data_IF_034675399700
#
_entry.id   IF_034675399700
#
_cell.length_a   1.000
_cell.length_b   1.000
_cell.length_c   1.000
_cell.angle_alpha   90.00
_cell.angle_beta   90.00
_cell.angle_gamma   90.00
#
_symmetry.space_group_name_H-M   'P 1'
#
loop_
_entity.id
_entity.type
_entity.pdbx_description
1 polymer ?
#
# COMPACT_ATOMS: atom_id res chain seq x y z
N UNK A 1 16.59 26.54 14.51
CA UNK A 1 16.49 26.08 13.01
C UNK A 1 17.39 25.20 12.72
N UNK A 2 18.15 24.41 13.64
CA UNK A 2 18.43 22.95 13.36
C UNK A 2 17.38 21.82 13.74
N UNK A 3 16.19 21.77 14.43
CA UNK A 3 15.55 21.03 14.77
C UNK A 3 14.39 20.86 13.37
N UNK A 4 14.01 21.48 12.83
CA UNK A 4 13.46 20.82 11.54
C UNK A 4 13.97 20.40 10.41
N UNK A 5 15.29 20.79 10.41
CA UNK A 5 16.62 19.91 9.37
C UNK A 5 16.69 18.41 9.81
N UNK A 6 16.74 18.15 11.29
CA UNK A 6 17.09 17.15 11.66
C UNK A 6 16.11 16.19 11.78
N UNK A 7 15.20 16.90 11.95
CA UNK A 7 14.21 15.61 11.88
C UNK A 7 13.37 15.39 10.20
N UNK A 8 13.36 16.31 9.48
CA UNK A 8 13.55 15.95 7.79
C UNK A 8 14.93 14.97 7.26
N UNK A 9 15.76 15.14 7.76
CA UNK A 9 16.66 13.97 7.23
C UNK A 9 16.38 12.74 8.51
N UNK A 10 15.88 12.51 9.28
CA UNK A 10 14.78 11.32 9.99
C UNK A 10 14.29 10.72 9.28
N UNK A 11 13.28 12.03 8.75
CA UNK A 11 12.22 11.26 8.15
C UNK A 11 12.23 10.69 6.78
N UNK A 12 13.59 11.64 5.64
CA UNK A 12 14.03 10.47 4.69
C UNK A 12 15.16 9.56 4.85
N UNK A 13 15.21 9.40 6.16
CA UNK A 13 15.72 7.99 6.42
C UNK A 13 15.31 6.97 6.80
N UNK A 14 13.72 7.14 7.46
CA UNK A 14 12.72 6.34 7.71
C UNK A 14 12.48 6.02 5.93
N UNK A 15 11.57 6.69 5.38
CA UNK A 15 11.50 6.59 3.71
C UNK A 15 12.32 5.65 3.10
N UNK A 16 13.45 6.09 3.18
CA UNK A 16 14.18 5.11 2.59
C UNK A 16 14.29 3.75 3.08
N UNK A 17 14.46 3.61 4.30
CA UNK A 17 14.39 1.79 4.79
C UNK A 17 12.86 1.66 4.74
N UNK A 18 12.12 2.34 4.59
CA UNK A 18 10.56 1.84 4.59
C UNK A 18 10.66 1.17 2.90
N UNK A 19 11.12 1.76 2.35
CA UNK A 19 10.82 1.63 0.57
C UNK A 19 11.82 0.57 0.33
N UNK A 20 12.44 0.06 1.03
CA UNK A 20 13.56 -1.02 1.03
C UNK A 20 13.13 -1.78 1.56
N UNK A 21 11.98 -1.92 2.46
CA UNK A 21 11.44 -3.26 3.35
C UNK A 21 10.57 -3.78 2.43
N UNK A 22 9.51 -2.90 1.58
CA UNK A 22 8.21 -2.44 0.98
C UNK A 22 8.57 -3.45 -0.24
N UNK A 23 9.68 -3.17 -0.55
CA UNK A 23 10.35 -3.88 -2.18
C UNK A 23 10.74 -4.96 -1.76
N UNK A 24 12.11 -5.39 -0.68
CA UNK A 24 12.26 -6.95 -0.43
C UNK A 24 11.03 -7.60 0.20
N UNK A 25 9.98 -7.38 0.15
CA UNK A 25 8.95 -8.17 0.94
C UNK A 25 8.14 -8.50 -0.45
N UNK A 26 8.18 -8.23 -1.34
CA UNK A 26 7.72 -8.69 -2.45
C UNK A 26 8.23 -10.05 -3.04
N UNK A 27 9.90 -9.92 -3.22
CA UNK A 27 10.52 -10.95 -3.29
C UNK A 27 9.89 -12.46 -2.47
N UNK A 28 10.37 -11.82 -0.45
CA UNK A 28 10.12 -12.96 -0.16
C UNK A 28 8.78 -13.42 0.15
N UNK A 29 7.84 -12.76 -0.42
CA UNK A 29 6.27 -13.47 -0.69
C UNK A 29 6.22 -14.13 -1.81
N UNK A 30 7.46 -13.88 -2.74
CA UNK A 30 7.38 -15.07 -4.44
C UNK A 30 7.88 -16.25 -3.77
N UNK A 31 8.99 -15.96 -3.08
CA UNK A 31 9.59 -17.29 -2.50
C UNK A 31 9.28 -18.46 -1.32
N UNK A 32 8.31 -17.68 -0.63
CA UNK A 32 7.43 -18.62 0.45
C UNK A 32 6.39 -19.50 -0.47
N UNK A 33 6.55 -20.68 0.27
CA UNK A 33 5.69 -21.84 -0.45
C UNK A 33 3.79 -21.73 -0.11
N UNK A 34 3.94 -20.78 1.23
CA UNK A 34 3.01 -20.99 2.14
C UNK A 34 1.53 -19.96 1.15
N UNK A 35 0.34 -20.23 1.95
CA UNK A 35 -0.83 -19.95 1.06
C UNK A 35 -1.02 -18.64 1.05
N UNK A 36 -1.47 -17.32 0.04
CA UNK A 36 -1.51 -15.86 0.44
C UNK A 36 -2.00 -15.15 1.74
N UNK A 37 -2.87 -16.21 1.94
CA UNK A 37 -3.92 -15.67 3.36
C UNK A 37 -2.99 -15.96 4.44
N UNK A 38 -2.22 -16.76 5.00
CA UNK A 38 -1.38 -17.08 5.70
C UNK A 38 -0.31 -16.38 5.77
N UNK A 39 0.13 -15.80 4.59
CA UNK A 39 0.99 -15.02 4.55
C UNK A 39 0.53 -13.38 5.21
N UNK A 40 -0.85 -13.28 4.98
CA UNK A 40 -1.18 -12.05 4.63
C UNK A 40 -1.94 -11.80 6.68
N UNK A 41 -2.19 -12.86 6.59
CA UNK A 41 -2.33 -13.26 8.32
C UNK A 41 -1.24 -13.03 9.31
N UNK A 42 -0.03 -13.52 9.26
CA UNK A 42 1.09 -13.13 9.93
C UNK A 42 1.82 -12.36 9.72
N UNK A 43 1.60 -11.32 8.48
CA UNK A 43 2.48 -10.25 8.02
C UNK A 43 1.52 -8.87 9.14
N UNK A 44 0.02 -9.23 9.26
CA UNK A 44 -0.78 -8.43 10.07
C UNK A 44 -0.63 -8.31 11.43
N UNK A 45 -0.64 -9.73 11.96
CA UNK A 45 -0.42 -9.97 13.04
C UNK A 45 0.58 -9.53 13.58
N UNK A 46 2.24 -9.96 13.13
CA UNK A 46 3.36 -9.01 13.66
C UNK A 46 3.67 -7.55 13.33
N UNK A 47 2.70 -6.67 12.48
CA UNK A 47 2.50 -5.47 12.29
C UNK A 47 1.91 -5.00 13.55
N UNK A 48 1.06 -5.75 14.06
CA UNK A 48 0.24 -5.48 15.18
C UNK A 48 0.73 -5.52 16.97
N UNK A 49 1.44 -6.45 16.99
CA UNK A 49 1.94 -7.48 18.04
C UNK A 49 3.12 -6.15 17.98
N UNK A 50 4.11 -5.25 17.17
CA UNK A 50 5.37 -4.24 16.96
C UNK A 50 4.63 -3.20 17.47
N UNK A 51 3.50 -2.75 16.53
CA UNK A 51 2.83 -1.18 17.18
C UNK A 51 1.67 -1.28 18.81
N UNK A 52 1.23 -2.48 18.66
CA UNK A 52 0.53 -2.69 20.05
C UNK A 52 0.72 -1.88 21.08
N UNK A 53 2.68 -2.26 21.84
CA UNK A 53 2.81 -1.27 22.68
C UNK A 53 2.81 0.01 22.63
N UNK A 54 3.01 0.77 21.78
CA UNK A 54 3.12 1.93 21.26
C UNK A 54 1.49 2.53 21.57
N UNK A 55 0.80 2.08 20.86
CA UNK A 55 -0.70 2.41 20.92
C UNK A 55 -1.18 2.62 22.48
N UNK A 56 -0.72 1.36 23.46
CA UNK A 56 -1.38 0.87 24.64
C UNK A 56 -0.89 2.09 25.47
N UNK A 57 0.61 2.87 25.00
CA UNK A 57 1.75 3.65 26.02
C UNK A 57 1.29 5.35 25.83
N UNK A 58 0.84 5.43 24.79
CA UNK A 58 0.28 6.48 23.89
C UNK A 58 -1.35 6.88 23.70
N UNK A 59 -1.62 6.05 23.35
CA UNK A 59 -3.02 6.09 22.88
C UNK A 59 -4.08 5.12 23.69
N UNK A 60 -4.13 5.09 24.85
CA UNK A 60 -5.16 3.85 25.48
C UNK A 60 -6.08 4.87 25.65
N UNK A 61 -6.22 5.98 26.24
CA UNK A 61 -7.76 6.81 26.33
C UNK A 61 -8.27 7.09 25.07
N UNK A 62 -7.37 7.26 23.96
CA UNK A 62 -8.29 7.81 22.50
C UNK A 62 -8.98 6.24 22.37
N UNK A 63 -8.18 5.10 22.25
CA UNK A 63 -8.88 3.75 22.11
C UNK A 63 -10.32 3.70 23.12
N UNK A 64 -10.02 3.85 24.78
CA UNK A 64 -11.14 3.44 25.25
C UNK A 64 -12.22 4.18 25.44
N UNK A 65 -12.05 5.28 24.67
CA UNK A 65 -13.02 6.66 24.82
C UNK A 65 -13.81 6.51 23.02
N UNK A 66 -13.30 5.36 22.03
CA UNK A 66 -13.81 5.40 20.92
C UNK A 66 -15.50 5.32 20.80
N UNK A 67 -16.11 5.78 20.38
CA UNK A 67 -17.83 5.94 19.96
C UNK A 67 -18.01 4.50 19.06
N UNK A 68 -19.08 4.28 19.13
CA UNK A 68 -19.74 2.42 18.67
C UNK A 68 -19.36 2.79 16.89
N UNK A 69 -19.77 3.98 16.62
CA UNK A 69 -19.90 3.69 15.08
C UNK A 69 -18.35 4.23 14.56
N UNK A 70 -17.39 4.84 15.36
CA UNK A 70 -15.81 4.54 15.13
C UNK A 70 -15.45 3.21 15.10
N UNK A 71 -15.97 2.50 16.02
CA UNK A 71 -15.32 1.27 16.14
C UNK A 71 -15.74 0.79 14.91
N UNK A 72 -16.95 0.51 14.47
CA UNK A 72 -17.80 0.35 13.02
C UNK A 72 -17.01 0.66 12.11
N UNK A 73 -16.42 1.66 11.93
CA UNK A 73 -15.82 2.29 10.75
C UNK A 73 -14.29 1.79 10.89
N UNK A 74 -13.55 1.38 12.12
CA UNK A 74 -12.59 1.06 11.83
C UNK A 74 -12.34 -0.29 11.75
N UNK A 75 -13.62 -1.11 11.97
CA UNK A 75 -13.63 -3.00 11.57
C UNK A 75 -13.99 -2.69 10.04
N UNK A 76 -14.82 -1.90 9.54
CA UNK A 76 -15.11 -2.04 7.68
C UNK A 76 -13.07 -1.77 7.66
N UNK A 77 -13.24 -0.59 7.95
CA UNK A 77 -11.58 -0.45 7.16
C UNK A 77 -10.86 -1.48 7.45
N UNK A 78 -10.39 -2.23 8.39
CA UNK A 78 -9.88 -2.93 8.54
C UNK A 78 -9.76 -4.25 7.72
N UNK A 79 -11.45 -4.85 7.80
CA UNK A 79 -11.69 -6.02 6.69
C UNK A 79 -11.35 -5.65 5.13
N UNK A 80 -11.46 -4.43 4.69
CA UNK A 80 -11.15 -4.14 3.50
C UNK A 80 -9.49 -3.96 3.47
N UNK A 81 -8.87 -3.66 4.29
CA UNK A 81 -7.42 -3.81 4.21
C UNK A 81 -6.77 -4.94 4.05
N UNK A 82 -7.53 -6.05 4.88
CA UNK A 82 -7.90 -7.43 5.06
C UNK A 82 -7.87 -8.26 3.56
N UNK A 83 -8.70 -7.59 3.17
CA UNK A 83 -8.91 -8.30 1.17
C UNK A 83 -8.02 -7.49 0.71
N UNK A 84 -7.71 -6.65 0.24
CA UNK A 84 -6.55 -6.00 -0.43
C UNK A 84 -5.67 -6.23 0.00
N UNK A 85 -4.96 -6.79 0.88
CA UNK A 85 -3.71 -7.61 1.07
C UNK A 85 -3.64 -8.86 0.72
N UNK A 86 -4.64 -9.51 0.97
CA UNK A 86 -5.06 -10.93 0.01
C UNK A 86 -5.12 -11.39 -1.74
N UNK A 87 -5.85 -9.83 -1.93
CA UNK A 87 -5.51 -9.97 -3.42
C UNK A 87 -3.94 -9.50 -3.84
N UNK A 88 -3.65 -9.00 -3.36
CA UNK A 88 -2.37 -8.32 -3.50
C UNK A 88 -1.04 -9.53 -3.54
N UNK A 89 -1.09 -9.97 -2.32
CA UNK A 89 -0.38 -11.37 -1.71
C UNK A 89 -0.87 -12.50 -3.08
N UNK A 90 -2.00 -12.58 -3.31
CA UNK A 90 -2.36 -13.66 -4.39
C UNK A 90 -1.34 -13.24 -5.89
N UNK A 91 -2.09 -11.74 -6.07
CA UNK A 91 -1.71 -11.28 -7.26
C UNK A 91 -0.26 -11.50 -7.59
N UNK A 92 0.68 -11.44 -6.33
CA UNK A 92 2.32 -11.85 -6.36
C UNK A 92 2.21 -12.78 -7.02
N UNK A 93 1.88 -13.97 -6.04
CA UNK A 93 1.89 -15.56 -6.17
C UNK A 93 1.65 -15.71 -7.58
N UNK A 94 0.34 -15.16 -8.47
CA UNK A 94 -0.34 -15.82 -9.51
C UNK A 94 0.35 -15.17 -10.85
N UNK A 95 1.29 -13.95 -10.51
CA UNK A 95 1.99 -13.28 -11.66
C UNK A 95 3.27 -12.85 -11.79
N UNK A 96 4.20 -12.59 -12.36
CA UNK A 96 5.40 -11.80 -11.92
C UNK A 96 4.80 -10.60 -10.80
N UNK A 97 6.18 -10.67 -9.88
CA UNK A 97 6.50 -9.10 -9.03
C UNK A 97 6.22 -8.03 -9.93
N UNK A 98 6.92 -8.00 -10.98
CA UNK A 98 7.10 -6.99 -11.55
C UNK A 98 5.59 -6.03 -12.08
N UNK A 99 4.93 -6.99 -12.46
CA UNK A 99 3.76 -6.63 -12.64
C UNK A 99 2.11 -6.25 -12.36
N UNK A 100 2.57 -7.45 -11.23
CA UNK A 100 1.94 -7.30 -9.23
C UNK A 100 1.99 -5.58 -8.85
N UNK A 101 3.35 -5.32 -8.89
CA UNK A 101 3.57 -4.38 -7.83
C UNK A 101 3.20 -3.09 -9.37
N UNK A 102 3.64 -3.08 -10.49
CA UNK A 102 2.89 -2.41 -11.90
C UNK A 102 1.64 -1.73 -11.57
N UNK A 103 0.64 -2.56 -11.46
CA UNK A 103 -0.55 -2.66 -11.51
C UNK A 103 -1.43 -2.54 -10.12
N UNK A 104 -0.43 -2.91 -9.03
CA UNK A 104 -0.75 -2.15 -7.53
C UNK A 104 -0.18 -0.56 -7.42
N UNK A 105 0.09 0.06 -8.10
CA UNK A 105 0.60 1.56 -8.34
C UNK A 105 -0.16 2.10 -9.24
N UNK A 106 -1.02 1.55 -10.02
CA UNK A 106 -2.33 2.15 -10.94
C UNK A 106 -3.22 2.88 -9.96
N UNK A 107 -3.50 2.17 -8.78
CA UNK A 107 -4.15 3.48 -7.85
C UNK A 107 -4.19 4.66 -7.91
N UNK A 108 -2.75 5.29 -7.68
CA UNK A 108 -2.47 6.56 -8.56
C UNK A 108 -3.72 7.46 -9.41
N UNK A 109 -4.17 6.29 -10.25
CA UNK A 109 -4.84 6.62 -11.47
C UNK A 109 -6.31 6.67 -11.31
N UNK A 110 -6.69 5.17 -10.74
CA UNK A 110 -7.93 5.20 -10.17
C UNK A 110 -8.41 6.45 -9.33
N UNK A 111 -7.38 6.84 -8.09
CA UNK A 111 -8.02 7.61 -7.31
C UNK A 111 -8.19 8.94 -7.93
N UNK A 112 -7.42 9.33 -8.73
CA UNK A 112 -7.27 10.56 -9.49
C UNK A 112 -8.70 10.81 -10.14
N UNK A 113 -8.75 9.69 -11.23
CA UNK A 113 -10.04 9.59 -11.65
C UNK A 113 -11.02 9.54 -10.97
N UNK A 114 -11.53 9.20 -9.79
CA UNK A 114 -12.91 9.15 -8.67
C UNK A 114 -12.70 10.47 -8.04
N UNK A 115 -11.36 10.52 -7.90
CA UNK A 115 -11.53 12.81 -7.00
C UNK A 115 -12.08 13.18 -8.05
N UNK A 116 -11.32 13.40 -9.31
CA UNK A 116 -12.10 14.24 -10.40
C UNK A 116 -13.95 14.35 -10.47
N UNK A 117 -14.62 12.86 -10.48
CA UNK A 117 -16.01 12.37 -10.46
C UNK A 117 -16.68 12.65 -9.45
N UNK A 118 -15.98 12.52 -8.14
CA UNK A 118 -16.78 12.51 -6.77
C UNK A 118 -16.50 13.61 -6.31
N UNK A 119 -15.69 14.41 -6.30
CA UNK A 119 -15.14 15.56 -5.41
C UNK A 119 -14.98 16.98 -6.59
N UNK A 120 -15.21 16.48 -7.95
CA UNK A 120 -14.58 17.53 -8.75
C UNK A 120 -13.33 18.23 -8.78
N UNK A 121 -12.25 17.52 -8.26
CA UNK A 121 -10.96 17.74 -8.12
C UNK A 121 -10.39 17.65 -9.76
N UNK A 122 -9.49 18.90 -10.13
CA UNK A 122 -9.21 19.05 -11.32
C UNK A 122 -7.85 18.52 -11.15
N UNK A 123 -7.58 17.80 -12.27
CA UNK A 123 -6.28 17.37 -12.36
C UNK A 123 -5.43 18.18 -13.31
N UNK A 124 -4.37 18.59 -12.53
CA UNK A 124 -3.08 19.22 -13.28
C UNK A 124 -2.85 19.07 -14.62
N UNK A 125 -2.27 19.86 -15.28
CA UNK A 125 -1.22 18.87 -17.00
C UNK A 125 -0.41 18.79 -16.52
N UNK A 126 0.11 18.01 -15.51
CA UNK A 126 1.45 17.55 -15.13
C UNK A 126 1.00 16.41 -14.52
N UNK A 127 0.01 16.51 -13.69
CA UNK A 127 -0.96 14.90 -13.27
C UNK A 127 -1.59 14.18 -14.56
N UNK A 128 -2.17 14.77 -15.41
CA UNK A 128 -2.20 14.31 -16.24
C UNK A 128 -1.22 13.41 -17.37
N UNK A 129 -0.19 14.03 -17.26
CA UNK A 129 1.19 13.58 -18.35
C UNK A 129 1.89 12.40 -17.48
N UNK A 130 1.53 12.42 -16.42
CA UNK A 130 2.16 11.50 -15.29
C UNK A 130 1.25 10.44 -15.67
N UNK A 131 -0.17 10.05 -15.92
CA UNK A 131 -1.07 9.19 -15.24
C UNK A 131 -0.73 8.93 -17.04
N UNK A 132 -1.05 9.18 -18.26
CA UNK A 132 -0.48 8.99 -19.72
C UNK A 132 0.55 7.86 -19.90
N UNK A 133 1.39 8.59 -19.16
CA UNK A 133 2.80 7.51 -18.83
C UNK A 133 2.91 6.45 -17.98
N UNK A 134 2.43 6.32 -17.08
CA UNK A 134 2.43 5.10 -16.42
C UNK A 134 1.23 4.53 -16.83
N UNK A 135 0.01 4.90 -17.71
CA UNK A 135 -0.57 3.70 -18.64
C UNK A 135 -0.02 3.24 -19.42
N UNK A 136 0.83 4.02 -20.37
CA UNK A 136 1.99 3.44 -21.84
C UNK A 136 2.79 2.55 -21.02
N UNK A 137 3.38 2.65 -19.39
CA UNK A 137 4.05 1.45 -18.68
C UNK A 137 3.30 0.16 -18.90
N UNK A 138 2.19 0.35 -18.49
CA UNK A 138 1.61 -1.07 -18.59
C UNK A 138 1.18 -1.54 -19.63
N UNK A 139 0.75 -0.86 -20.65
CA UNK A 139 0.16 -1.26 -21.62
C UNK A 139 1.83 -1.85 -22.94
N UNK A 140 2.69 -1.53 -22.33
CA UNK A 140 4.14 -2.08 -22.94
C UNK A 140 4.69 -3.64 -22.26
N UNK A 141 4.33 -3.38 -20.94
CA UNK A 141 4.40 -4.48 -20.21
C UNK A 141 3.56 -5.48 -20.61
N UNK A 142 2.40 -5.55 -20.62
CA UNK A 142 1.34 -6.31 -21.32
C UNK A 142 1.89 -6.96 -22.62
N UNK A 143 2.28 -6.22 -23.38
CA UNK A 143 2.73 -6.39 -24.93
C UNK A 143 3.90 -7.40 -24.20
N UNK A 144 4.70 -6.82 -23.90
CA UNK A 144 5.68 -7.84 -23.73
C UNK A 144 5.74 -9.11 -23.04
N UNK A 145 4.54 -9.43 -22.02
CA UNK A 145 4.75 -11.07 -21.73
C UNK A 145 3.44 -11.76 -22.84
N UNK A 146 2.46 -11.07 -23.65
CA UNK A 146 1.92 -11.70 -24.67
C UNK A 146 2.90 -11.80 -26.13
N UNK A 147 4.49 -11.79 -25.96
CA UNK A 147 4.89 -11.88 -26.84
C UNK A 147 6.36 -13.17 -26.50
N UNK A 148 5.99 -13.35 -25.14
CA UNK A 148 6.95 -14.60 -24.87
C UNK A 148 6.34 -15.64 -24.65
N UNK A 149 5.07 -15.60 -24.10
CA UNK A 149 3.99 -16.79 -24.75
C UNK A 149 3.95 -17.21 -26.15
#
# INVERSE_FOLDING_TARGET
MNIEANDKQRAYFALIIGIFAISTSAILIRWSSSEPLVIGSYRQTFATLLFLPFLIKDKFQEITSLKYDEIIELIVIGLLLGAHFGFWISSVKATSVAASVLLGTCHIVYVSIIGWLVFGERLNRKGIFGARFALSGIILLFWGDLVED
#
